data_IF_651378099806
#
_entry.id   IF_651378099806
#
_cell.length_a   1.000
_cell.length_b   1.000
_cell.length_c   1.000
_cell.angle_alpha   90.00
_cell.angle_beta   90.00
_cell.angle_gamma   90.00
#
_symmetry.space_group_name_H-M   'P 1'
#
loop_
_entity.id
_entity.type
_entity.pdbx_description
1 polymer ?
#
# COMPACT_ATOMS: atom_id res chain seq x y z
N UNK A 1 7.33 4.17 11.29
CA UNK A 1 7.94 4.00 9.76
C UNK A 1 8.35 3.18 8.53
N UNK A 2 8.13 2.14 8.81
CA UNK A 2 8.42 1.43 7.99
C UNK A 2 7.31 1.45 6.70
N UNK A 3 6.14 0.95 7.07
CA UNK A 3 5.22 1.18 5.72
C UNK A 3 5.70 2.49 5.05
N UNK A 4 6.27 3.74 5.67
CA UNK A 4 6.66 4.63 4.40
C UNK A 4 7.42 4.65 3.97
N UNK A 5 8.74 3.57 4.08
CA UNK A 5 9.93 3.12 3.72
C UNK A 5 9.73 2.46 2.70
N UNK A 6 8.87 1.55 3.10
CA UNK A 6 8.46 0.05 1.99
C UNK A 6 7.62 1.10 1.13
N UNK A 7 6.94 1.81 1.24
CA UNK A 7 6.28 2.69 -0.46
C UNK A 7 7.41 3.87 -0.84
N UNK A 8 8.44 4.37 -0.21
CA UNK A 8 8.94 4.84 -0.74
C UNK A 8 10.07 4.11 -2.14
N UNK A 9 10.30 2.33 -1.42
CA UNK A 9 10.94 1.26 -2.27
C UNK A 9 9.94 1.15 -3.64
N UNK A 10 8.83 0.77 -2.97
CA UNK A 10 7.74 0.63 -4.02
C UNK A 10 8.01 1.73 -5.02
N UNK A 11 7.94 3.59 -4.79
CA UNK A 11 8.15 4.23 -5.92
C UNK A 11 9.27 4.19 -6.59
N UNK A 12 10.12 3.77 -5.87
CA UNK A 12 11.93 3.44 -6.50
C UNK A 12 11.91 2.30 -7.45
N UNK A 13 11.24 0.96 -7.39
CA UNK A 13 10.76 0.17 -8.46
C UNK A 13 10.46 0.63 -9.55
N UNK A 14 9.50 1.56 -9.34
CA UNK A 14 8.95 2.21 -10.72
C UNK A 14 9.56 3.08 -11.30
N UNK A 15 10.35 3.56 -10.26
CA UNK A 15 11.19 4.93 -11.17
C UNK A 15 12.41 4.12 -11.81
N UNK A 16 13.15 2.99 -11.14
CA UNK A 16 14.25 2.47 -12.06
C UNK A 16 13.68 1.87 -13.16
N UNK A 17 12.51 0.84 -12.79
CA UNK A 17 12.43 0.11 -14.01
C UNK A 17 11.63 1.20 -14.84
N UNK A 18 11.05 2.49 -15.52
CA UNK A 18 10.66 3.33 -16.43
C UNK A 18 12.38 3.85 -17.08
N UNK A 19 13.21 4.24 -16.47
CA UNK A 19 14.54 4.34 -16.54
C UNK A 19 15.34 3.33 -17.52
N UNK A 20 14.79 2.40 -17.02
CA UNK A 20 15.21 0.58 -18.26
C UNK A 20 15.00 0.40 -18.94
N UNK A 21 13.43 1.33 -18.94
CA UNK A 21 12.63 0.95 -20.25
C UNK A 21 12.82 2.13 -21.14
N UNK A 22 14.36 2.99 -21.22
CA UNK A 22 14.31 4.36 -21.68
C UNK A 22 13.28 5.30 -21.47
N UNK A 23 12.63 5.30 -20.21
CA UNK A 23 11.59 6.12 -19.56
C UNK A 23 12.13 7.28 -18.80
N UNK A 24 11.54 8.51 -18.80
CA UNK A 24 12.09 9.79 -17.91
C UNK A 24 10.91 10.19 -16.92
N UNK A 25 11.53 9.64 -15.70
CA UNK A 25 10.41 9.67 -14.29
C UNK A 25 10.44 11.38 -13.91
N UNK A 26 9.09 11.77 -13.98
CA UNK A 26 8.86 13.16 -13.31
C UNK A 26 8.10 12.98 -11.92
N UNK A 27 8.62 13.25 -10.86
CA UNK A 27 7.99 13.53 -9.75
C UNK A 27 7.48 14.86 -9.61
N UNK A 28 5.66 14.67 -9.59
CA UNK A 28 4.89 15.74 -9.33
C UNK A 28 4.48 16.29 -7.92
N UNK A 29 4.13 17.75 -7.43
CA UNK A 29 3.76 17.61 -5.92
C UNK A 29 2.90 16.53 -5.69
N UNK A 30 2.77 16.55 -4.17
CA UNK A 30 1.60 15.63 -3.79
C UNK A 30 0.74 16.47 -3.29
N UNK A 31 -1.14 16.04 -2.95
CA UNK A 31 -1.35 16.86 -1.84
C UNK A 31 -1.14 16.93 0.01
N UNK A 32 -1.58 17.45 0.31
CA UNK A 32 -1.20 17.64 1.95
C UNK A 32 -2.37 15.88 2.25
N UNK A 33 -1.63 15.15 2.85
CA UNK A 33 -2.13 13.60 3.41
C UNK A 33 -3.18 13.90 4.63
N UNK A 34 -4.20 13.52 4.65
CA UNK A 34 -4.83 13.74 6.05
C UNK A 34 -4.06 13.03 7.07
N UNK A 35 -4.28 14.25 8.02
CA UNK A 35 -3.46 14.48 9.38
C UNK A 35 -4.09 13.75 10.75
N UNK A 36 -5.87 14.04 10.68
CA UNK A 36 -5.91 13.76 11.89
C UNK A 36 -7.36 12.65 11.83
N UNK A 37 -7.90 12.34 13.05
CA UNK A 37 -8.64 10.92 12.87
C UNK A 37 -9.21 10.67 14.34
N UNK A 38 -10.57 10.51 14.19
CA UNK A 38 -11.67 9.93 15.62
C UNK A 38 -11.54 8.92 16.24
N UNK A 39 -10.06 8.34 15.72
CA UNK A 39 -10.22 6.84 16.22
C UNK A 39 -9.00 5.58 15.47
N UNK A 40 -8.46 4.52 15.88
CA UNK A 40 -7.34 3.96 15.50
C UNK A 40 -8.18 2.99 14.36
N UNK A 41 -9.22 3.04 15.04
CA UNK A 41 -9.86 2.03 13.39
C UNK A 41 -9.75 2.72 12.27
N UNK A 42 -10.38 4.33 12.24
CA UNK A 42 -10.19 5.30 11.56
C UNK A 42 -9.03 5.21 10.26
N UNK A 43 -8.32 5.30 10.90
CA UNK A 43 -6.62 5.19 10.37
C UNK A 43 -6.38 3.75 9.84
N UNK A 44 -6.71 2.88 10.26
CA UNK A 44 -6.61 1.76 9.46
C UNK A 44 -7.48 1.24 8.14
N UNK A 45 -9.08 1.84 8.23
CA UNK A 45 -9.66 1.51 7.60
C UNK A 45 -9.47 2.94 6.13
N UNK A 46 -8.93 3.71 6.50
CA UNK A 46 -8.48 4.72 5.81
C UNK A 46 -7.50 4.11 4.86
N UNK A 47 -6.06 3.56 5.58
CA UNK A 47 -4.87 2.99 4.67
C UNK A 47 -5.43 1.96 3.65
N UNK A 48 -6.42 1.00 4.31
CA UNK A 48 -7.04 -0.46 3.48
C UNK A 48 -7.92 0.39 2.22
N UNK A 49 -8.57 1.40 2.61
CA UNK A 49 -9.09 2.40 1.54
C UNK A 49 -7.97 2.89 0.55
N UNK A 50 -7.13 3.15 0.74
CA UNK A 50 -5.68 3.64 0.24
C UNK A 50 -5.33 2.39 -0.66
N UNK A 51 -4.81 1.26 -0.25
CA UNK A 51 -4.43 0.35 -0.45
C UNK A 51 -5.46 -0.16 -1.60
N UNK A 52 -6.60 -0.58 -1.44
CA UNK A 52 -7.51 -0.51 -2.44
C UNK A 52 -7.44 0.47 -4.10
N UNK A 53 -7.39 1.29 -3.38
CA UNK A 53 -6.96 2.32 -4.50
C UNK A 53 -6.12 2.22 -5.31
N UNK A 54 -4.43 1.45 -4.83
CA UNK A 54 -3.23 1.35 -5.02
C UNK A 54 -3.49 0.06 -6.18
N UNK A 55 -3.84 -0.43 -5.08
CA UNK A 55 -4.52 -2.56 -6.40
C UNK A 55 -5.28 -2.03 -7.43
N UNK A 56 -6.28 -1.13 -7.38
CA UNK A 56 -6.44 -0.72 -8.84
C UNK A 56 -6.09 -0.07 -9.77
N UNK A 57 -5.05 1.25 -9.24
CA UNK A 57 -4.41 1.26 -10.30
C UNK A 57 -3.15 0.61 -10.90
N UNK A 58 -2.74 -0.59 -10.01
CA UNK A 58 -1.83 -1.24 -10.76
C UNK A 58 -2.33 -2.47 -11.72
N UNK A 59 -3.53 -2.97 -11.46
CA UNK A 59 -4.20 -3.69 -11.77
C UNK A 59 -4.69 -2.76 -13.50
N UNK A 60 -5.31 -1.88 -13.34
CA UNK A 60 -5.55 -0.49 -14.74
C UNK A 60 -3.89 -0.85 -15.46
N UNK A 61 -3.03 -0.48 -14.67
CA UNK A 61 -1.63 -0.82 -15.63
C UNK A 61 -1.16 -1.66 -16.07
N UNK A 62 -1.91 -2.92 -15.27
CA UNK A 62 -1.13 -4.65 -16.06
C UNK A 62 -2.31 -4.45 -17.30
N UNK A 63 -4.06 -4.29 -17.56
CA UNK A 63 -4.64 -4.58 -18.51
C UNK A 63 -4.11 -3.73 -19.72
N UNK A 64 -4.05 -2.51 -19.27
CA UNK A 64 -2.91 -1.61 -20.58
C UNK A 64 -1.54 -2.16 -21.17
N UNK A 65 -1.12 -2.71 -20.47
CA UNK A 65 0.19 -3.63 -20.25
C UNK A 65 -0.02 -4.83 -21.48
N UNK A 66 -1.07 -5.35 -20.72
CA UNK A 66 -1.76 -6.61 -21.94
C UNK A 66 -2.10 -6.33 -23.07
N UNK A 67 -2.91 -5.24 -23.15
CA UNK A 67 -3.98 -4.73 -24.37
C UNK A 67 -2.49 -4.61 -25.36
N UNK A 68 -1.08 -3.98 -25.42
CA UNK A 68 -0.06 -3.95 -25.81
C UNK A 68 0.90 -4.81 -26.05
N UNK A 69 0.16 -6.22 -25.41
CA UNK A 69 1.65 -7.01 -25.53
C UNK A 69 2.77 -6.76 -24.93
N UNK A 70 2.84 -5.89 -23.54
CA UNK A 70 3.97 -5.12 -23.16
C UNK A 70 5.07 -6.36 -22.47
N UNK A 71 5.02 -7.38 -22.51
CA UNK A 71 5.79 -8.32 -21.62
C UNK A 71 6.61 -7.91 -20.55
N UNK A 72 7.08 -7.17 -20.45
CA UNK A 72 8.50 -6.34 -19.59
C UNK A 72 7.47 -5.95 -18.62
N UNK A 73 6.36 -4.67 -19.04
CA UNK A 73 5.94 -4.29 -17.63
C UNK A 73 4.59 -5.68 -17.49
N UNK A 74 4.33 -5.85 -17.81
CA UNK A 74 3.35 -7.58 -17.58
C UNK A 74 4.32 -8.13 -16.19
N UNK A 75 5.62 -8.42 -16.50
CA UNK A 75 6.31 -9.14 -15.03
C UNK A 75 6.72 -8.25 -14.50
N UNK A 76 6.97 -7.08 -15.05
CA UNK A 76 7.47 -6.12 -13.51
C UNK A 76 6.04 -6.10 -12.83
N UNK A 77 4.93 -5.54 -13.28
CA UNK A 77 3.36 -5.45 -12.26
C UNK A 77 3.66 -6.64 -11.68
N UNK A 78 3.53 -7.74 -11.95
CA UNK A 78 3.43 -9.04 -11.38
C UNK A 78 3.63 -9.15 -9.75
N UNK A 79 4.83 -8.28 -9.39
CA UNK A 79 5.44 -8.33 -8.05
C UNK A 79 4.28 -7.36 -7.34
N UNK A 80 4.01 -6.68 -7.58
CA UNK A 80 3.40 -5.73 -7.76
C UNK A 80 1.93 -5.83 -6.63
N UNK A 81 1.17 -7.11 -7.87
CA UNK A 81 -0.11 -7.86 -7.63
C UNK A 81 0.35 -8.64 -6.78
N UNK A 82 1.20 -9.05 -6.35
CA UNK A 82 1.36 -10.52 -5.19
C UNK A 82 1.43 -9.20 -3.91
N UNK A 83 2.54 -7.81 -3.97
CA UNK A 83 2.63 -7.42 -2.86
C UNK A 83 1.56 -6.39 -1.95
N UNK A 84 0.36 -6.20 -3.27
CA UNK A 84 -0.71 -5.32 -2.58
C UNK A 84 -1.95 -6.32 -2.25
N UNK A 85 -1.46 -8.18 -2.86
CA UNK A 85 -2.44 -8.72 -1.60
C UNK A 85 -1.99 -9.07 -0.07
N UNK A 86 -0.74 -8.81 -0.11
CA UNK A 86 0.31 -9.02 1.20
C UNK A 86 -0.21 -7.74 2.09
N UNK A 87 -0.84 -6.45 1.41
CA UNK A 87 -0.76 -4.99 1.73
C UNK A 87 -2.45 -5.18 2.18
N UNK A 88 -3.30 -5.81 1.56
CA UNK A 88 -4.20 -5.39 1.62
C UNK A 88 -4.84 -6.51 2.79
N UNK A 89 -4.48 -7.88 3.19
CA UNK A 89 -4.45 -8.67 3.98
C UNK A 89 -3.91 -8.13 5.78
N UNK A 90 -2.45 -7.45 5.31
CA UNK A 90 -2.26 -6.73 6.33
C UNK A 90 -2.86 -5.97 7.17
N UNK A 91 -3.88 -5.21 6.60
CA UNK A 91 -4.61 -4.16 6.85
C UNK A 91 -5.88 -4.67 7.52
N UNK A 92 -6.32 -5.61 6.31
CA UNK A 92 -7.61 -6.25 7.57
C UNK A 92 -7.38 -7.04 8.19
N UNK A 93 -6.33 -7.81 8.89
CA UNK A 93 -6.09 -8.24 10.37
C UNK A 93 -5.93 -7.62 11.02
N UNK A 94 -5.52 -6.08 10.69
CA UNK A 94 -5.33 -5.56 12.24
C UNK A 94 -6.47 -4.31 12.14
N UNK A 95 -7.59 -4.05 11.41
CA UNK A 95 -8.82 -3.49 11.64
C UNK A 95 -9.73 -4.66 12.34
N UNK A 96 -9.71 -6.25 11.67
CA UNK A 96 -10.11 -7.34 12.00
C UNK A 96 -9.72 -6.94 14.33
N UNK A 97 -8.52 -7.20 14.88
CA UNK A 97 -8.31 -6.82 15.71
C UNK A 97 -8.51 -5.62 16.96
N UNK A 98 -8.74 -4.46 15.91
CA UNK A 98 -9.37 -3.55 16.35
C UNK A 98 -10.69 -3.26 16.63
N UNK A 99 -11.81 -3.98 15.51
CA UNK A 99 -12.68 -4.64 15.98
C UNK A 99 -13.45 -5.36 17.09
N UNK A 100 -12.51 -6.18 17.54
CA UNK A 100 -12.37 -7.38 18.51
C UNK A 100 -12.31 -6.64 19.54
N UNK A 101 -11.03 -6.06 20.07
CA UNK A 101 -10.86 -4.90 21.10
C UNK A 101 -11.44 -3.56 21.08
N UNK A 102 -12.12 -2.92 20.17
CA UNK A 102 -12.75 -1.98 20.45
C UNK A 102 -12.05 -0.68 21.05
N UNK A 103 -12.34 -0.45 22.59
CA UNK A 103 -12.00 0.82 23.13
C UNK A 103 -11.42 0.15 24.39
N UNK A 104 -11.29 -0.91 24.60
CA UNK A 104 -10.02 -1.32 25.70
C UNK A 104 -9.01 -1.41 25.82
N UNK A 105 -8.71 -0.42 26.42
CA UNK A 105 -7.14 -0.16 26.74
C UNK A 105 -5.92 -1.08 26.84
N UNK A 106 -6.03 -2.34 27.38
CA UNK A 106 -5.52 -3.79 27.46
C UNK A 106 -5.37 -4.06 25.88
N UNK A 107 -6.20 -4.14 25.31
CA UNK A 107 -6.48 -4.99 23.99
C UNK A 107 -5.35 -4.08 23.21
N UNK A 108 -5.50 -2.23 22.92
CA UNK A 108 -4.93 -1.35 22.39
C UNK A 108 -3.35 -1.80 22.60
N UNK A 109 -3.22 -1.56 23.58
CA UNK A 109 -1.50 -1.77 24.03
C UNK A 109 -1.14 -3.46 23.61
N UNK A 110 -1.75 -4.81 23.61
CA UNK A 110 -1.13 -5.67 22.57
C UNK A 110 -1.37 -5.40 21.43
N UNK A 111 -2.35 -4.78 20.80
CA UNK A 111 -2.28 -4.46 19.18
C UNK A 111 -0.92 -3.68 18.80
N UNK A 112 -0.86 -2.28 19.96
CA UNK A 112 0.22 -1.98 19.44
C UNK A 112 1.74 -2.61 19.94
N UNK A 113 1.59 -3.30 20.93
CA UNK A 113 2.96 -4.21 21.20
C UNK A 113 3.44 -5.04 19.44
N UNK A 114 2.22 -5.67 19.09
CA UNK A 114 2.16 -6.46 18.07
C UNK A 114 2.68 -6.07 16.89
N UNK A 115 2.37 -4.69 16.54
CA UNK A 115 2.91 -3.99 15.14
C UNK A 115 3.83 -3.51 15.45
N UNK A 116 4.61 -2.70 16.47
CA UNK A 116 6.01 -2.15 17.14
C UNK A 116 6.67 -3.20 17.19
N UNK A 117 6.41 -4.80 16.64
CA UNK A 117 7.88 -5.58 16.77
C UNK A 117 8.06 -6.12 15.48
N UNK A 118 7.19 -5.39 14.79
CA UNK A 118 7.46 -5.11 13.13
C UNK A 118 8.76 -4.89 13.01
#
# INVERSE_FOLDING_TARGET
NEQAKEEYEHAMKFYDFINDMGGRVTVQAMPEPKNDYSSFLEVFETALHHEKSVTTRIYDLLDMAKEENNYPTIAFLQWFVEEQLEEENSMEDIIFKLKGVKDHFHGLMMVDRELGAR
#
